data_IF_383797825971
#
_entry.id   IF_383797825971
#
_cell.length_a   1.000
_cell.length_b   1.000
_cell.length_c   1.000
_cell.angle_alpha   90.00
_cell.angle_beta   90.00
_cell.angle_gamma   90.00
#
_symmetry.space_group_name_H-M   'P 1'
#
loop_
_entity.id
_entity.type
_entity.pdbx_description
1 polymer ?
#
# COMPACT_ATOMS: atom_id res chain seq x y z
N UNK A 1 30.56 46.55 73.52
CA UNK A 1 30.73 45.25 73.01
C UNK A 1 29.59 44.26 73.29
N UNK A 2 28.96 43.67 72.72
CA UNK A 2 27.96 42.78 72.63
C UNK A 2 26.59 42.74 72.23
N UNK A 3 26.30 43.37 71.82
CA UNK A 3 24.84 43.92 71.76
C UNK A 3 23.99 43.67 69.74
N UNK A 4 24.89 44.30 68.77
CA UNK A 4 24.55 43.73 67.34
C UNK A 4 24.71 42.41 66.56
N UNK A 5 25.95 41.72 66.73
CA UNK A 5 26.20 40.72 66.47
C UNK A 5 24.80 39.58 66.31
N UNK A 6 24.27 39.16 67.54
CA UNK A 6 23.11 38.45 68.44
C UNK A 6 21.90 38.41 66.91
N UNK A 7 21.55 39.61 66.36
CA UNK A 7 20.36 39.90 66.04
C UNK A 7 20.42 39.83 64.29
N UNK A 8 22.05 39.85 64.09
CA UNK A 8 22.01 38.82 62.81
C UNK A 8 22.20 37.50 62.37
N UNK A 9 22.28 36.34 63.17
CA UNK A 9 22.33 34.99 63.52
C UNK A 9 20.99 34.89 63.31
N UNK A 10 20.27 35.08 63.70
CA UNK A 10 18.73 34.31 63.95
C UNK A 10 17.96 34.91 62.79
N UNK A 11 17.65 35.85 61.89
CA UNK A 11 17.48 36.08 60.63
C UNK A 11 17.89 35.58 59.49
N UNK A 12 19.39 34.77 59.99
CA UNK A 12 19.40 34.03 58.35
C UNK A 12 18.95 32.41 58.77
N UNK A 13 18.63 32.21 60.37
CA UNK A 13 18.45 30.94 60.74
C UNK A 13 16.92 31.07 59.70
N UNK A 14 16.19 31.86 60.53
CA UNK A 14 14.65 31.48 59.88
C UNK A 14 14.56 31.63 58.88
N UNK A 15 15.41 32.36 57.86
CA UNK A 15 15.13 32.30 56.02
C UNK A 15 15.40 30.91 55.44
N UNK A 16 16.49 30.61 56.05
CA UNK A 16 16.63 29.24 56.00
C UNK A 16 15.57 27.80 56.30
N UNK A 17 14.85 28.42 57.80
CA UNK A 17 13.65 27.01 57.73
C UNK A 17 12.57 27.43 56.82
N UNK A 18 12.21 28.67 56.80
CA UNK A 18 11.24 28.82 55.94
C UNK A 18 11.37 28.41 54.70
N UNK A 19 11.99 28.07 53.67
CA UNK A 19 12.92 27.27 52.56
C UNK A 19 12.70 26.54 52.49
N UNK A 20 13.54 25.35 53.81
CA UNK A 20 13.01 24.04 53.67
C UNK A 20 11.68 23.22 53.54
N UNK A 21 10.89 23.92 54.97
CA UNK A 21 9.22 23.85 54.91
C UNK A 21 8.69 23.86 53.60
N UNK A 22 8.80 24.74 52.72
CA UNK A 22 8.46 25.19 51.51
C UNK A 22 8.82 24.18 50.43
N UNK A 23 10.04 23.61 50.49
CA UNK A 23 10.53 22.55 49.63
C UNK A 23 9.81 21.51 49.90
N UNK A 24 9.53 21.14 51.04
CA UNK A 24 9.05 19.68 51.66
C UNK A 24 7.83 19.58 51.39
N UNK A 25 7.08 20.43 51.27
CA UNK A 25 5.37 20.32 50.95
C UNK A 25 5.42 20.27 49.72
N UNK A 26 5.93 20.87 48.76
CA UNK A 26 6.18 20.66 47.19
C UNK A 26 6.28 18.93 46.74
N UNK A 27 7.30 18.28 47.45
CA UNK A 27 7.68 17.00 47.38
C UNK A 27 6.69 16.03 47.79
N UNK A 28 6.03 16.43 48.76
CA UNK A 28 4.42 15.54 49.54
C UNK A 28 3.85 15.69 48.51
N UNK A 29 3.27 16.69 47.99
CA UNK A 29 2.51 17.13 46.88
C UNK A 29 2.40 16.38 45.67
N UNK A 30 3.61 16.57 44.97
CA UNK A 30 4.27 15.52 43.95
C UNK A 30 4.04 13.95 43.99
N UNK A 31 4.43 13.54 45.63
CA UNK A 31 4.42 12.26 45.64
C UNK A 31 2.59 11.88 45.66
N UNK A 32 1.57 12.46 45.93
CA UNK A 32 0.39 12.51 46.52
C UNK A 32 -0.03 12.28 45.57
N UNK A 33 0.06 13.44 44.29
CA UNK A 33 -0.30 12.94 42.57
C UNK A 33 0.10 12.33 41.87
N UNK A 34 1.26 11.55 42.62
CA UNK A 34 1.49 10.60 41.29
C UNK A 34 1.26 9.42 42.16
N UNK A 35 0.99 9.32 43.07
CA UNK A 35 0.24 8.07 43.85
C UNK A 35 -1.67 7.64 43.38
N UNK A 36 -2.06 9.45 43.10
CA UNK A 36 -3.44 8.91 42.93
C UNK A 36 -3.70 9.40 40.84
N UNK A 37 -2.56 9.53 40.12
CA UNK A 37 -2.26 9.24 39.14
C UNK A 37 -2.00 7.90 39.17
N UNK A 38 -1.16 6.93 39.56
CA UNK A 38 -1.24 5.61 39.90
C UNK A 38 -2.22 4.59 39.78
N UNK A 39 -3.09 5.01 40.95
CA UNK A 39 -4.31 4.79 41.49
C UNK A 39 -5.33 4.97 40.02
N UNK A 40 -5.32 5.96 39.35
CA UNK A 40 -6.20 6.03 38.06
C UNK A 40 -5.52 5.14 37.08
N UNK A 41 -4.73 4.85 36.75
CA UNK A 41 -3.94 4.18 35.58
C UNK A 41 -4.23 2.79 35.81
N UNK A 42 -4.35 1.92 37.11
CA UNK A 42 -4.44 1.04 37.91
C UNK A 42 -6.01 0.67 37.50
N UNK A 43 -7.02 1.91 37.83
CA UNK A 43 -8.55 1.43 37.95
C UNK A 43 -9.19 1.85 36.24
N UNK A 44 -7.81 2.29 35.21
CA UNK A 44 -8.48 2.09 33.69
C UNK A 44 -7.41 0.85 33.67
N UNK A 45 -6.92 0.46 33.83
CA UNK A 45 -6.62 -1.03 33.10
C UNK A 45 -7.84 -2.30 34.01
N UNK A 46 -8.33 -2.03 35.28
CA UNK A 46 -9.43 -2.88 36.02
C UNK A 46 -10.73 -2.69 35.15
N UNK A 47 -10.83 -1.04 34.76
CA UNK A 47 -11.78 -0.99 33.90
C UNK A 47 -12.19 -1.80 32.49
N UNK A 48 -11.14 -3.04 31.99
CA UNK A 48 -11.16 -3.74 31.21
C UNK A 48 -12.09 -5.32 30.98
N UNK A 49 -13.38 -4.57 31.28
CA UNK A 49 -14.77 -5.27 31.14
C UNK A 49 -14.72 -5.89 29.71
N UNK A 50 -13.96 -5.17 28.97
CA UNK A 50 -14.20 -5.96 27.54
C UNK A 50 -13.01 -7.37 27.41
N UNK A 51 -12.32 -7.48 28.32
CA UNK A 51 -11.10 -8.41 28.52
C UNK A 51 -11.75 -9.79 28.71
N UNK A 52 -12.68 -9.73 29.95
CA UNK A 52 -13.17 -10.71 30.56
C UNK A 52 -14.71 -10.96 29.73
N UNK A 53 -15.71 -9.98 29.18
CA UNK A 53 -16.32 -10.71 28.25
C UNK A 53 -16.08 -10.93 27.28
N UNK A 54 -14.77 -10.51 26.27
CA UNK A 54 -14.49 -11.16 25.56
C UNK A 54 -13.67 -12.80 25.97
N UNK A 55 -13.30 -13.29 26.83
CA UNK A 55 -13.24 -14.18 27.20
C UNK A 55 -14.51 -15.25 27.80
N UNK A 56 -14.97 -14.28 28.14
CA UNK A 56 -17.17 -15.29 28.39
C UNK A 56 -17.40 -15.82 27.25
N UNK A 57 -17.36 -14.62 26.15
CA UNK A 57 -17.71 -15.42 24.72
C UNK A 57 -16.56 -16.59 23.75
N UNK A 58 -15.81 -16.41 24.28
CA UNK A 58 -14.79 -17.45 23.63
C UNK A 58 -15.08 -19.10 24.58
N UNK A 59 -15.15 -18.84 25.84
CA UNK A 59 -15.58 -20.02 26.66
C UNK A 59 -17.18 -20.37 26.11
N UNK A 60 -17.67 -19.83 25.37
CA UNK A 60 -19.37 -19.78 25.28
C UNK A 60 -19.74 -19.55 23.36
N UNK A 61 -18.24 -19.77 22.95
CA UNK A 61 -18.53 -19.58 21.55
C UNK A 61 -19.24 -21.13 20.88
N UNK A 62 -19.46 -21.95 21.70
CA UNK A 62 -20.17 -23.00 21.35
C UNK A 62 -22.12 -22.72 21.09
N UNK A 63 -22.19 -21.41 22.24
CA UNK A 63 -23.59 -21.20 22.69
C UNK A 63 -24.18 -20.38 21.31
N UNK A 64 -23.58 -19.76 20.62
CA UNK A 64 -23.70 -19.09 19.40
C UNK A 64 -23.01 -19.69 18.01
N UNK A 65 -24.12 -20.83 17.73
CA UNK A 65 -23.48 -21.20 16.17
C UNK A 65 -23.05 -19.49 15.35
N UNK A 66 -21.97 -19.88 14.19
CA UNK A 66 -21.71 -18.69 13.44
C UNK A 66 -22.64 -19.02 12.03
N UNK A 67 -23.91 -19.18 12.18
CA UNK A 67 -24.18 -19.67 10.94
C UNK A 67 -24.40 -18.42 9.35
N UNK A 68 -24.48 -17.05 10.23
CA UNK A 68 -23.91 -15.94 9.56
C UNK A 68 -22.89 -15.66 8.76
N UNK A 69 -21.70 -16.20 9.32
CA UNK A 69 -20.61 -15.56 9.01
C UNK A 69 -20.02 -16.73 7.98
N UNK A 70 -20.52 -18.09 8.30
CA UNK A 70 -20.04 -18.91 6.79
C UNK A 70 -21.35 -18.75 5.81
N UNK A 71 -22.31 -18.56 6.17
CA UNK A 71 -23.50 -17.89 5.11
C UNK A 71 -23.02 -16.66 3.85
N UNK A 72 -22.14 -15.49 5.03
CA UNK A 72 -21.62 -14.63 4.40
C UNK A 72 -20.51 -15.09 3.29
N UNK A 73 -19.68 -16.33 3.67
CA UNK A 73 -18.65 -16.35 2.95
C UNK A 73 -18.55 -17.15 2.11
N UNK A 74 -19.93 -18.18 2.00
CA UNK A 74 -19.94 -18.86 1.25
C UNK A 74 -20.92 -17.73 -0.18
N UNK A 75 -21.47 -17.13 0.22
CA UNK A 75 -22.15 -15.46 -0.46
C UNK A 75 -21.12 -14.85 -1.60
N UNK A 76 -19.77 -14.64 -0.73
CA UNK A 76 -18.88 -14.06 -1.20
C UNK A 76 -18.02 -15.10 -2.27
N UNK A 77 -17.75 -16.09 -2.00
CA UNK A 77 -16.78 -17.01 -2.41
C UNK A 77 -18.19 -17.53 -4.28
N UNK A 78 -19.07 -17.58 -3.63
CA UNK A 78 -20.04 -18.09 -4.90
C UNK A 78 -20.25 -16.63 -6.07
N UNK A 79 -20.17 -15.35 -5.17
CA UNK A 79 -20.43 -13.97 -6.13
C UNK A 79 -18.51 -13.89 -6.72
N UNK A 80 -17.66 -14.31 -6.53
CA UNK A 80 -16.46 -14.35 -7.38
C UNK A 80 -16.37 -15.42 -8.34
N UNK A 81 -16.70 -16.82 -7.79
CA UNK A 81 -17.27 -17.98 -8.52
C UNK A 81 -17.85 -17.14 -10.16
N UNK A 82 -19.18 -16.94 -9.63
CA UNK A 82 -20.14 -16.47 -10.83
C UNK A 82 -19.47 -15.02 -11.70
N UNK A 83 -18.41 -14.38 -10.96
CA UNK A 83 -17.51 -13.42 -11.12
C UNK A 83 -16.33 -13.87 -12.02
N UNK A 84 -15.78 -15.38 -12.31
CA UNK A 84 -14.89 -15.73 -13.35
C UNK A 84 -13.72 -16.64 -12.21
N UNK A 85 -14.04 -16.31 -10.85
CA UNK A 85 -12.48 -16.36 -10.23
C UNK A 85 -12.56 -18.15 -9.54
N UNK A 86 -12.02 -19.39 -11.13
CA UNK A 86 -11.97 -20.74 -10.89
C UNK A 86 -11.23 -21.39 -10.10
N UNK A 87 -9.85 -20.22 -9.52
CA UNK A 87 -8.97 -21.09 -8.59
C UNK A 87 -9.68 -20.68 -7.34
N UNK A 88 -9.41 -21.56 -6.40
CA UNK A 88 -9.88 -21.62 -5.11
C UNK A 88 -8.98 -21.07 -4.49
N UNK A 89 -7.72 -21.01 -4.25
CA UNK A 89 -6.82 -20.44 -3.33
C UNK A 89 -7.07 -18.23 -3.60
N UNK A 90 -7.61 -18.36 -5.50
CA UNK A 90 -7.42 -16.85 -5.38
C UNK A 90 -8.74 -16.27 -4.38
N UNK A 91 -9.96 -16.93 -4.51
CA UNK A 91 -11.06 -16.56 -4.37
C UNK A 91 -10.84 -16.99 -2.68
N UNK A 92 -10.34 -17.55 -1.92
CA UNK A 92 -10.41 -17.84 -1.09
C UNK A 92 -9.69 -16.61 -0.59
N UNK A 93 -8.28 -16.45 -1.31
CA UNK A 93 -7.44 -14.77 -0.67
C UNK A 93 -9.02 -13.36 -0.93
N UNK A 94 -9.66 -13.66 -1.26
CA UNK A 94 -10.52 -12.68 -2.35
C UNK A 94 -11.58 -11.92 -1.03
N UNK A 95 -12.34 -13.26 -0.15
CA UNK A 95 -13.14 -13.51 0.37
C UNK A 95 -12.63 -13.08 1.88
N UNK A 96 -10.80 -13.83 2.21
CA UNK A 96 -10.20 -13.13 3.58
C UNK A 96 -9.71 -11.70 3.41
N UNK A 97 -9.64 -11.06 1.77
CA UNK A 97 -9.57 -9.88 1.84
C UNK A 97 -10.60 -8.71 2.64
N UNK A 98 -11.94 -9.01 2.22
CA UNK A 98 -12.75 -8.44 2.99
C UNK A 98 -12.36 -8.14 4.70
N UNK A 99 -11.70 -9.25 5.02
CA UNK A 99 -11.25 -8.63 6.46
C UNK A 99 -10.33 -8.06 6.70
N UNK A 100 -9.26 -8.33 5.89
CA UNK A 100 -7.92 -7.52 5.80
C UNK A 100 -7.43 -6.19 5.31
N UNK A 101 -7.92 -5.99 3.85
CA UNK A 101 -7.84 -4.37 3.61
C UNK A 101 -9.24 -3.30 4.44
N UNK A 102 -10.21 -4.03 4.70
CA UNK A 102 -11.32 -3.24 5.71
C UNK A 102 -10.82 -2.71 6.99
N UNK A 103 -9.88 -1.96 6.92
CA UNK A 103 -9.99 -1.16 8.04
C UNK A 103 -10.80 -0.39 8.79
N UNK A 104 -11.51 0.79 7.68
CA UNK A 104 -12.62 0.63 8.40
C UNK A 104 -13.72 0.17 7.78
N UNK A 105 -15.17 0.99 8.83
CA UNK A 105 -16.53 0.14 8.68
C UNK A 105 -17.20 0.09 7.52
N UNK A 106 -17.02 1.32 6.18
CA UNK A 106 -17.26 1.17 5.39
C UNK A 106 -16.93 0.43 4.25
N UNK A 107 -15.77 -0.22 4.64
CA UNK A 107 -14.50 -1.00 3.91
C UNK A 107 -15.20 -2.66 4.45
N UNK A 108 -15.71 -2.75 5.37
CA UNK A 108 -15.91 -4.07 6.06
C UNK A 108 -17.38 -4.66 5.83
N UNK A 109 -18.30 -2.88 5.30
CA UNK A 109 -20.02 -3.24 4.60
C UNK A 109 -19.14 -3.46 3.40
N UNK A 110 -18.69 -2.75 2.30
CA UNK A 110 -18.41 -3.15 1.03
C UNK A 110 -18.02 -4.59 0.79
N UNK A 111 -16.92 -4.83 1.67
CA UNK A 111 -16.32 -6.36 1.20
C UNK A 111 -16.79 -7.62 1.92
N UNK A 112 -17.78 -6.95 2.68
CA UNK A 112 -18.43 -8.38 3.46
C UNK A 112 -20.09 -8.60 2.86
N UNK A 113 -20.18 -7.80 1.99
CA UNK A 113 -21.72 -8.03 1.51
C UNK A 113 -21.30 -8.05 0.01
N UNK A 114 -21.70 -9.05 -0.35
CA UNK A 114 -21.28 -9.79 -1.66
C UNK A 114 -22.58 -9.26 -2.73
N UNK A 115 -23.91 -8.43 -2.38
CA UNK A 115 -24.92 -7.20 -3.10
C UNK A 115 -23.85 -5.82 -3.15
N UNK A 116 -23.44 -5.52 -2.15
CA UNK A 116 -22.66 -3.92 -1.81
C UNK A 116 -21.49 -4.16 -3.14
N UNK A 117 -20.79 -5.54 -3.22
CA UNK A 117 -19.62 -5.58 -4.09
C UNK A 117 -20.27 -5.82 -5.40
N UNK A 118 -21.73 -6.58 -5.53
CA UNK A 118 -21.98 -6.54 -6.72
C UNK A 118 -22.58 -5.26 -7.46
N UNK A 119 -23.18 -4.18 -6.81
CA UNK A 119 -23.18 -3.16 -7.17
C UNK A 119 -22.29 -1.78 -7.34
N UNK A 120 -20.97 -1.85 -6.51
CA UNK A 120 -19.70 -1.47 -6.71
C UNK A 120 -19.31 -1.85 -7.99
N UNK A 121 -18.83 -3.27 -8.23
CA UNK A 121 -18.14 -3.58 -9.13
C UNK A 121 -18.87 -3.01 -10.65
N UNK A 122 -20.77 -3.53 -10.72
CA UNK A 122 -21.41 -2.83 -11.71
C UNK A 122 -21.62 -1.35 -11.96
N UNK A 123 -20.97 -0.62 -11.20
CA UNK A 123 -21.09 0.61 -11.28
C UNK A 123 -19.29 0.96 -11.95
N UNK A 124 -18.74 0.20 -11.22
CA UNK A 124 -17.44 0.42 -11.98
C UNK A 124 -17.24 0.03 -13.71
N UNK A 125 -18.31 -0.96 -14.10
CA UNK A 125 -18.11 -2.04 -15.15
C UNK A 125 -18.51 -0.22 -15.93
N UNK A 126 -19.46 0.52 -15.46
CA UNK A 126 -20.38 1.36 -15.97
C UNK A 126 -19.24 2.28 -16.73
N UNK A 127 -18.14 2.31 -16.23
CA UNK A 127 -16.97 3.32 -17.03
C UNK A 127 -16.06 2.67 -17.83
N UNK A 128 -16.14 1.41 -18.14
CA UNK A 128 -15.19 0.93 -19.07
C UNK A 128 -16.36 0.30 -20.48
N UNK A 129 -17.13 0.60 -20.76
CA UNK A 129 -18.03 0.57 -22.10
C UNK A 129 -17.14 -0.19 -23.13
N UNK A 130 -16.41 -0.03 -23.39
CA UNK A 130 -15.39 -0.22 -24.92
C UNK A 130 -14.86 -2.64 -23.93
N UNK A 131 -14.62 -2.66 -22.90
CA UNK A 131 -15.14 -4.13 -22.69
C UNK A 131 -13.99 -4.63 -21.68
N UNK A 132 -13.19 -3.74 -20.77
CA UNK A 132 -12.20 -3.92 -19.73
C UNK A 132 -13.40 -5.33 -18.70
N UNK A 133 -12.70 -6.21 -18.40
CA UNK A 133 -13.15 -7.28 -17.40
C UNK A 133 -12.74 -6.56 -16.09
N UNK A 134 -13.60 -6.04 -15.65
CA UNK A 134 -13.30 -5.07 -14.62
C UNK A 134 -13.53 -6.24 -13.41
N UNK A 135 -14.14 -7.62 -13.58
CA UNK A 135 -13.94 -8.74 -12.77
C UNK A 135 -12.77 -9.47 -12.84
N UNK A 136 -12.13 -9.48 -13.47
CA UNK A 136 -10.76 -9.66 -13.41
C UNK A 136 -9.88 -9.37 -12.85
N UNK A 137 -9.93 -8.16 -13.35
CA UNK A 137 -9.04 -6.56 -12.66
C UNK A 137 -9.18 -6.16 -11.41
N UNK A 138 -10.81 -6.97 -10.41
CA UNK A 138 -10.87 -7.16 -9.57
C UNK A 138 -10.00 -8.29 -8.58
N UNK A 139 -9.54 -9.27 -9.43
CA UNK A 139 -8.96 -10.49 -8.45
C UNK A 139 -7.79 -9.66 -8.15
N UNK A 140 -7.10 -9.29 -9.19
CA UNK A 140 -5.97 -8.57 -8.85
C UNK A 140 -5.35 -7.38 -7.95
N UNK A 141 -6.49 -6.28 -8.20
CA UNK A 141 -6.74 -5.48 -7.21
C UNK A 141 -7.99 -4.67 -6.77
N UNK A 142 -8.08 -5.59 -6.14
CA UNK A 142 -9.49 -5.33 -5.51
C UNK A 142 -9.87 -3.53 -4.90
N UNK A 143 -8.87 -2.92 -4.11
CA UNK A 143 -8.65 -2.10 -3.89
C UNK A 143 -8.80 -0.48 -4.54
N UNK A 144 -9.06 -1.23 -5.80
CA UNK A 144 -9.70 -0.22 -6.73
C UNK A 144 -10.77 0.25 -6.44
N UNK A 145 -11.69 -0.61 -5.89
CA UNK A 145 -13.33 -0.31 -4.99
C UNK A 145 -13.27 0.80 -4.18
N UNK A 146 -12.02 0.73 -3.89
CA UNK A 146 -12.37 2.05 -2.46
C UNK A 146 -12.10 3.30 -3.46
N UNK A 147 -11.71 3.71 -4.23
CA UNK A 147 -11.52 4.54 -4.77
C UNK A 147 -12.88 5.23 -5.71
N UNK A 148 -13.47 6.46 -5.10
CA UNK A 148 -14.67 7.79 -5.71
C UNK A 148 -14.60 6.93 -7.19
N UNK A 149 -15.26 6.80 -8.07
CA UNK A 149 -15.83 6.83 -9.26
C UNK A 149 -15.26 8.23 -10.04
N UNK A 150 -15.33 9.55 -9.42
CA UNK A 150 -14.67 10.72 -10.20
C UNK A 150 -13.20 10.40 -9.99
N UNK A 151 -12.49 9.70 -9.18
CA UNK A 151 -11.29 9.74 -9.00
C UNK A 151 -11.17 8.28 -9.64
N UNK A 152 -11.32 7.67 -10.35
CA UNK A 152 -11.39 6.73 -11.10
C UNK A 152 -11.20 6.91 -12.53
N UNK A 153 -12.25 7.95 -13.04
CA UNK A 153 -12.29 8.70 -14.14
C UNK A 153 -10.94 9.65 -14.60
N UNK A 154 -10.37 10.09 -13.42
CA UNK A 154 -9.52 11.53 -13.34
C UNK A 154 -8.36 10.62 -13.45
N UNK A 155 -7.68 9.29 -13.09
CA UNK A 155 -6.92 8.36 -12.98
C UNK A 155 -6.86 7.89 -14.46
N UNK A 156 -8.08 7.81 -14.96
CA UNK A 156 -8.00 6.96 -16.32
C UNK A 156 -7.81 8.07 -17.27
N UNK A 157 -8.11 9.07 -16.83
CA UNK A 157 -7.26 10.27 -18.10
C UNK A 157 -6.24 10.44 -18.14
N UNK A 158 -5.54 10.72 -16.61
CA UNK A 158 -4.31 10.69 -16.71
C UNK A 158 -3.36 9.43 -17.06
N UNK A 159 -3.86 8.07 -17.36
CA UNK A 159 -3.17 7.01 -17.49
C UNK A 159 -3.32 7.14 -19.18
N UNK A 160 -4.28 7.98 -20.27
CA UNK A 160 -4.40 7.92 -21.23
C UNK A 160 -3.67 9.22 -21.89
N UNK A 161 -3.25 9.94 -20.93
CA UNK A 161 -2.42 11.11 -21.24
C UNK A 161 -0.87 10.95 -21.29
N UNK A 162 -0.66 10.27 -19.94
CA UNK A 162 0.99 9.91 -20.10
C UNK A 162 1.35 8.64 -20.94
N UNK A 163 0.10 7.87 -21.51
CA UNK A 163 0.79 6.68 -22.66
C UNK A 163 -0.60 6.89 -23.92
N UNK A 164 -0.59 7.72 -24.43
CA UNK A 164 -1.38 7.77 -25.41
C UNK A 164 -1.29 6.98 -26.58
N UNK A 165 -0.63 6.55 -26.64
CA UNK A 165 -0.35 5.67 -27.62
C UNK A 165 -1.03 3.93 -27.57
N UNK A 166 -1.01 3.62 -26.14
CA UNK A 166 -1.14 2.25 -25.43
C UNK A 166 -2.80 2.39 -25.73
N UNK A 167 -3.34 0.86 -25.37
CA UNK A 167 -4.35 0.94 -25.02
C UNK A 167 -4.60 0.06 -23.51
N UNK A 168 -5.22 1.87 -22.71
CA UNK A 168 -5.39 1.75 -21.67
C UNK A 168 -6.36 0.65 -20.80
N UNK A 169 -7.53 -0.05 -21.30
CA UNK A 169 -8.37 -0.83 -20.61
C UNK A 169 -7.63 -1.80 -20.98
N UNK A 170 -6.50 -2.29 -21.30
CA UNK A 170 -5.93 -3.35 -21.87
C UNK A 170 -4.81 -3.56 -20.71
N UNK A 171 -4.07 -2.21 -20.51
CA UNK A 171 -3.47 -2.22 -19.61
C UNK A 171 -3.84 -2.32 -18.12
N UNK A 172 -5.47 -1.76 -17.93
CA UNK A 172 -5.96 -1.83 -16.71
C UNK A 172 -6.47 -3.39 -16.40
N UNK A 173 -6.51 -4.50 -17.34
CA UNK A 173 -7.14 -5.35 -17.09
C UNK A 173 -5.88 -6.25 -16.78
N UNK A 174 -4.61 -5.83 -16.97
CA UNK A 174 -3.34 -6.86 -16.38
C UNK A 174 -2.75 -6.03 -15.51
N UNK A 175 -2.64 -4.77 -15.48
CA UNK A 175 -1.90 -4.01 -14.29
C UNK A 175 -3.54 -3.02 -13.98
N UNK A 176 -4.16 -3.53 -12.62
CA UNK A 176 -5.12 -2.39 -12.44
C UNK A 176 -4.71 -1.45 -11.32
N UNK A 177 -3.24 -1.62 -10.75
CA UNK A 177 -2.30 -0.86 -9.85
C UNK A 177 -1.83 0.26 -10.36
N UNK A 178 -2.03 0.47 -11.77
CA UNK A 178 -1.42 1.90 -12.42
C UNK A 178 -2.40 2.92 -12.02
N UNK A 179 -3.80 2.34 -11.93
CA UNK A 179 -4.94 3.48 -11.16
C UNK A 179 -4.47 3.73 -9.99
N UNK A 180 -3.99 2.89 -9.03
CA UNK A 180 -3.43 3.36 -7.61
C UNK A 180 -2.17 3.97 -7.65
N UNK A 181 -1.13 4.63 -8.50
CA UNK A 181 -0.50 5.42 -9.05
C UNK A 181 -0.42 6.80 -9.22
N UNK A 182 -0.14 7.81 -8.09
CA UNK A 182 -0.03 9.20 -8.06
C UNK A 182 0.70 9.65 -9.12
N UNK A 183 1.97 8.76 -9.41
CA UNK A 183 2.89 9.78 -10.06
C UNK A 183 3.20 8.86 -11.75
N UNK A 184 2.12 8.74 -12.38
CA UNK A 184 2.19 8.59 -13.70
C UNK A 184 2.72 9.12 -15.08
N UNK A 185 3.00 10.65 -14.71
CA UNK A 185 3.81 10.96 -15.57
C UNK A 185 5.38 11.12 -15.35
N UNK A 186 5.97 10.80 -14.71
CA UNK A 186 7.40 10.40 -13.86
C UNK A 186 7.43 8.80 -14.31
N UNK A 187 6.56 7.89 -14.80
CA UNK A 187 6.65 6.56 -14.99
C UNK A 187 6.63 6.64 -16.77
N UNK A 188 5.77 7.70 -17.32
CA UNK A 188 5.96 7.71 -18.95
C UNK A 188 7.58 8.28 -18.98
N UNK A 189 7.69 9.17 -18.42
CA UNK A 189 9.17 9.72 -18.87
C UNK A 189 10.06 8.71 -18.22
N UNK A 190 10.29 8.08 -17.75
CA UNK A 190 10.87 6.79 -17.43
C UNK A 190 11.05 5.78 -18.33
N UNK A 191 9.89 5.64 -19.36
CA UNK A 191 9.53 4.70 -20.71
C UNK A 191 10.21 5.44 -21.47
N UNK A 192 10.01 6.35 -21.97
CA UNK A 192 10.83 7.46 -23.06
C UNK A 192 12.02 7.57 -22.92
N UNK A 193 12.75 7.56 -21.26
CA UNK A 193 14.12 7.13 -21.27
C UNK A 193 14.45 5.62 -21.75
N UNK A 194 13.41 4.80 -21.60
CA UNK A 194 13.49 3.43 -21.87
C UNK A 194 13.81 3.63 -23.63
N UNK A 195 13.06 3.87 -24.24
CA UNK A 195 12.42 4.31 -25.95
C UNK A 195 14.13 4.74 -26.49
N UNK A 196 14.69 5.80 -25.74
CA UNK A 196 15.69 6.33 -25.99
C UNK A 196 17.25 5.06 -25.89
N UNK A 197 17.20 4.94 -24.79
CA UNK A 197 18.02 3.67 -24.48
C UNK A 197 18.19 2.15 -25.49
N UNK A 198 16.71 1.60 -25.94
CA UNK A 198 16.62 0.29 -26.66
C UNK A 198 15.65 0.87 -28.05
N UNK A 199 16.40 1.51 -28.62
CA UNK A 199 15.41 2.35 -30.32
C UNK A 199 15.09 0.97 -31.06
N UNK A 200 15.28 0.08 -30.82
CA UNK A 200 14.93 -0.82 -31.40
C UNK A 200 13.77 -1.71 -31.14
N UNK A 201 13.23 -1.53 -30.13
CA UNK A 201 11.85 -2.23 -28.99
C UNK A 201 11.01 -0.73 -28.86
N UNK A 202 10.01 -1.95 -29.32
CA UNK A 202 8.65 -0.79 -29.70
C UNK A 202 8.17 -1.29 -27.80
N UNK A 203 8.19 -0.17 -27.02
CA UNK A 203 8.10 0.39 -26.03
C UNK A 203 6.20 0.29 -25.50
N UNK A 204 5.54 0.51 -26.48
CA UNK A 204 4.28 0.62 -26.78
C UNK A 204 3.67 -1.00 -26.52
N UNK A 205 4.36 -2.13 -27.53
CA UNK A 205 4.55 -3.23 -27.37
C UNK A 205 4.65 -3.92 -26.00
N UNK A 206 5.24 -3.34 -26.01
CA UNK A 206 6.38 -3.71 -24.06
C UNK A 206 5.28 -3.69 -23.45
N UNK A 207 4.49 -2.46 -22.98
CA UNK A 207 2.97 -1.95 -22.04
C UNK A 207 1.97 -2.86 -22.78
N UNK A 208 1.60 -3.00 -23.87
CA UNK A 208 -0.04 -3.77 -24.26
C UNK A 208 0.51 -5.24 -23.62
N UNK A 209 2.02 -6.31 -24.19
CA UNK A 209 1.81 -7.16 -23.42
C UNK A 209 2.24 -7.39 -22.06
N UNK A 210 2.62 -7.09 -21.57
CA UNK A 210 3.57 -6.67 -20.06
C UNK A 210 3.10 -5.06 -19.67
N UNK A 211 2.19 -5.57 -19.00
CA UNK A 211 1.36 -3.78 -17.86
C UNK A 211 2.20 -3.38 -16.88
N UNK A 212 2.90 -4.83 -16.08
CA UNK A 212 2.96 -4.66 -15.13
C UNK A 212 4.55 -3.71 -15.06
N UNK A 213 4.92 -3.80 -16.31
CA UNK A 213 6.21 -2.27 -16.50
C UNK A 213 5.71 -1.16 -16.22
N UNK A 214 4.84 -0.73 -15.84
CA UNK A 214 3.99 0.27 -15.43
C UNK A 214 3.98 0.00 -13.85
N UNK A 215 4.74 0.64 -13.15
CA UNK A 215 5.05 0.23 -11.93
C UNK A 215 5.80 1.21 -10.73
N UNK A 216 5.51 1.71 -9.37
CA UNK A 216 6.08 3.11 -8.68
C UNK A 216 7.63 2.81 -8.87
N UNK A 217 8.31 1.30 -9.18
CA UNK A 217 10.05 1.37 -9.20
C UNK A 217 10.61 1.47 -10.75
N UNK A 218 9.64 1.66 -11.81
CA UNK A 218 10.30 1.88 -12.88
C UNK A 218 11.36 2.99 -13.03
N UNK A 219 11.39 4.57 -12.50
CA UNK A 219 11.92 5.30 -12.54
C UNK A 219 13.50 4.71 -11.74
N UNK A 220 13.63 4.25 -10.89
CA UNK A 220 14.65 4.20 -10.34
C UNK A 220 15.52 2.62 -10.77
N UNK A 221 14.70 1.52 -11.47
CA UNK A 221 15.12 0.76 -12.28
C UNK A 221 15.75 1.77 -13.54
N UNK A 222 15.28 2.33 -14.50
CA UNK A 222 15.84 2.97 -15.45
C UNK A 222 17.07 3.55 -15.04
N UNK A 223 17.09 4.82 -13.88
CA UNK A 223 18.39 5.21 -13.47
C UNK A 223 19.39 4.46 -13.25
N UNK A 224 19.21 3.45 -12.17
CA UNK A 224 20.21 2.21 -11.95
C UNK A 224 20.72 1.69 -13.07
N UNK A 225 20.17 1.22 -14.25
CA UNK A 225 20.20 0.57 -15.38
C UNK A 225 21.18 1.63 -16.46
N UNK A 226 20.99 2.63 -16.16
CA UNK A 226 21.91 3.77 -16.99
C UNK A 226 22.96 3.92 -16.34
N UNK A 227 23.20 4.01 -14.63
CA UNK A 227 24.48 4.29 -14.32
C UNK A 227 25.69 3.15 -14.55
N UNK A 228 25.22 2.01 -15.26
CA UNK A 228 25.81 0.67 -15.68
C UNK A 228 26.50 1.20 -16.92
N UNK A 229 27.60 1.08 -17.29
CA UNK A 229 28.12 0.75 -18.88
C UNK A 229 27.59 0.08 -19.70
N UNK A 230 26.64 0.25 -21.09
CA UNK A 230 26.05 -1.02 -22.08
C UNK A 230 27.01 -2.22 -21.80
N UNK A 231 28.63 -2.40 -21.80
CA UNK A 231 29.56 -2.94 -22.02
C UNK A 231 29.02 -4.10 -20.88
N UNK A 232 28.80 -3.29 -19.26
CA UNK A 232 28.83 -4.42 -18.30
C UNK A 232 27.63 -4.65 -17.73
N UNK A 233 26.71 -4.11 -18.46
CA UNK A 233 25.23 -4.94 -17.99
C UNK A 233 24.92 -6.26 -18.59
N UNK A 234 23.75 -6.50 -18.45
CA UNK A 234 23.41 -8.38 -18.13
C UNK A 234 23.92 -8.80 -19.55
N UNK A 235 24.03 -9.97 -19.96
CA UNK A 235 24.33 -10.32 -20.81
C UNK A 235 22.80 -10.46 -22.12
N UNK A 236 22.01 -10.63 -21.03
CA UNK A 236 20.56 -10.94 -21.35
C UNK A 236 19.86 -9.46 -22.04
N UNK A 237 20.03 -8.53 -21.28
CA UNK A 237 19.73 -7.62 -21.73
C UNK A 237 20.72 -6.47 -23.28
N UNK A 238 22.12 -7.29 -23.29
CA UNK A 238 22.86 -6.76 -24.23
C UNK A 238 22.47 -7.02 -26.14
N UNK A 239 21.80 -8.46 -25.70
CA UNK A 239 21.01 -8.43 -27.38
C UNK A 239 20.21 -7.61 -27.40
N UNK A 240 19.62 -6.41 -26.72
CA UNK A 240 18.49 -5.46 -27.31
C UNK A 240 19.32 -4.21 -27.60
N UNK A 241 20.57 -3.95 -27.06
CA UNK A 241 21.16 -2.69 -27.77
C UNK A 241 21.13 -2.45 -28.74
N UNK A 242 21.27 -1.11 -29.32
CA UNK A 242 22.05 -0.90 -30.99
C UNK A 242 23.26 -1.55 -31.01
N UNK A 243 23.61 -2.29 -32.22
CA UNK A 243 24.84 -2.80 -32.79
C UNK A 243 26.09 -1.93 -32.41
N UNK A 244 27.10 -2.20 -32.55
CA UNK A 244 28.14 -1.51 -32.35
C UNK A 244 28.31 -1.10 -33.82
N UNK A 245 29.05 0.12 -33.73
CA UNK A 245 29.21 0.83 -35.02
C UNK A 245 29.87 0.66 -35.89
N UNK A 246 30.56 -0.84 -35.36
CA UNK A 246 31.32 -1.85 -36.58
C UNK A 246 29.91 -2.91 -36.94
N UNK A 247 29.11 -3.05 -36.48
CA UNK A 247 28.17 -4.12 -36.49
C UNK A 247 27.76 -3.52 -38.22
N UNK A 248 27.58 -4.47 -39.15
CA UNK A 248 26.25 -4.09 -39.94
C UNK A 248 24.59 -3.67 -39.74
N UNK A 249 24.37 -2.74 -40.39
CA UNK A 249 22.82 -2.22 -40.08
C UNK A 249 22.21 -2.90 -40.53
N UNK A 250 21.62 -4.33 -39.05
CA UNK A 250 20.44 -4.64 -39.17
C UNK A 250 19.30 -4.26 -38.52
N UNK A 251 18.51 -3.76 -39.63
CA UNK A 251 17.34 -2.43 -39.89
C UNK A 251 16.20 -3.41 -38.91
N UNK A 252 16.30 -4.21 -39.06
CA UNK A 252 14.92 -5.38 -37.99
C UNK A 252 14.53 -4.39 -36.90
N UNK A 253 13.82 -4.08 -36.51
CA UNK A 253 13.37 -4.31 -34.98
C UNK A 253 13.31 -5.61 -34.34
N UNK A 254 14.14 -5.01 -33.50
CA UNK A 254 13.72 -6.69 -32.30
C UNK A 254 12.42 -7.16 -32.13
N UNK A 255 11.96 -8.37 -32.98
CA UNK A 255 10.63 -8.41 -32.87
C UNK A 255 10.12 -8.97 -31.93
N UNK A 256 10.97 -8.85 -30.28
CA UNK A 256 10.03 -9.77 -29.42
C UNK A 256 9.94 -8.79 -28.37
N UNK A 257 8.87 -7.29 -28.05
CA UNK A 257 8.47 -6.97 -26.94
C UNK A 257 8.42 -7.23 -25.50
N UNK A 258 7.64 -8.77 -26.04
CA UNK A 258 7.73 -9.71 -25.19
C UNK A 258 8.78 -10.00 -24.53
N UNK A 259 9.98 -10.87 -25.26
CA UNK A 259 10.91 -11.13 -24.25
C UNK A 259 11.57 -9.89 -23.56
N UNK A 260 11.79 -8.81 -24.30
CA UNK A 260 12.48 -7.56 -23.58
C UNK A 260 11.86 -7.67 -22.27
N UNK A 261 10.35 -7.31 -22.34
CA UNK A 261 9.83 -7.05 -20.68
C UNK A 261 9.87 -7.94 -20.34
N UNK A 262 10.15 -9.36 -20.19
CA UNK A 262 10.50 -10.48 -19.42
C UNK A 262 12.03 -10.02 -18.99
N UNK A 263 12.94 -10.28 -19.89
CA UNK A 263 14.54 -10.23 -19.52
C UNK A 263 14.39 -8.51 -18.44
N UNK A 264 13.99 -7.55 -18.97
CA UNK A 264 13.49 -6.32 -17.94
C UNK A 264 13.20 -6.25 -16.77
N UNK A 265 12.10 -7.10 -16.81
CA UNK A 265 11.86 -7.27 -15.25
C UNK A 265 12.81 -8.25 -14.57
N UNK A 266 12.72 -9.21 -15.15
CA UNK A 266 14.22 -10.04 -14.20
C UNK A 266 15.24 -9.44 -13.63
N UNK A 267 15.69 -9.37 -14.71
CA UNK A 267 17.25 -8.38 -14.68
C UNK A 267 17.22 -7.37 -13.85
N UNK A 268 16.18 -6.41 -13.35
CA UNK A 268 16.01 -5.23 -12.52
C UNK A 268 15.51 -5.59 -11.61
N UNK A 269 14.84 -6.86 -11.10
CA UNK A 269 13.92 -6.97 -9.82
C UNK A 269 15.16 -7.60 -8.65
N UNK A 270 16.50 -7.20 -8.85
CA UNK A 270 17.72 -8.12 -8.31
C UNK A 270 18.29 -6.27 -7.66
N UNK A 271 17.61 -5.46 -8.04
CA UNK A 271 18.17 -4.21 -8.21
C UNK A 271 17.30 -3.54 -6.81
N UNK A 272 16.94 -3.66 -6.12
CA UNK A 272 15.48 -3.24 -4.94
C UNK A 272 15.16 -4.14 -4.51
N UNK A 273 14.95 -4.81 -3.07
CA UNK A 273 14.34 -5.31 -1.92
C UNK A 273 13.02 -5.66 -1.94
N UNK A 274 12.14 -7.00 -2.63
CA UNK A 274 11.01 -6.70 -2.80
C UNK A 274 10.14 -6.24 -1.42
N UNK A 275 9.69 -5.32 -1.56
CA UNK A 275 8.46 -3.98 -0.98
C UNK A 275 7.32 -5.24 -1.10
N UNK A 276 7.15 -5.64 -0.25
CA UNK A 276 5.72 -6.18 0.26
C UNK A 276 4.83 -6.55 -0.65
N UNK A 277 4.57 -8.09 -1.36
CA UNK A 277 3.50 -8.64 -1.77
C UNK A 277 2.29 -8.47 -0.72
#
# INVERSE_FOLDING_TARGET
VFGAARNAMNDFARRAASRAVFASTRDRGRRRARRRAQRRARSARDASGGANFERLIRQNEWLFPQPERDDEREALDAFWLAKGARDERQRARLVAMGRELASGVAERELYGDADALGHATRRLEAMFPRGTDVAKMLWHCPEVLQLPLSEVARRLIALKRAFPRVNAERVLEGNPRALLMDDLSVVADAVDELQLEFPRVDMVAVIEFEPHVIQRALPARVRALKSIKPCDRSASLRAFYPPRVDDPPSFEPMKNAQLFAKVFLLTTECSFPRGDV
#
